data_IF_182957708567
#
_entry.id   IF_182957708567
#
_cell.length_a   1.000
_cell.length_b   1.000
_cell.length_c   1.000
_cell.angle_alpha   90.00
_cell.angle_beta   90.00
_cell.angle_gamma   90.00
#
_symmetry.space_group_name_H-M   'P 1'
#
loop_
_entity.id
_entity.type
_entity.pdbx_description
1 polymer ?
#
# COMPACT_ATOMS: atom_id res chain seq x y z
N UNK A 1 -0.35 -56.08 -13.51
CA UNK A 1 -0.65 -54.37 -13.77
C UNK A 1 -1.02 -53.40 -12.59
N UNK A 2 -0.95 -53.84 -10.91
CA UNK A 2 -1.56 -53.00 -10.64
C UNK A 2 0.06 -52.41 -9.44
N UNK A 3 1.16 -52.64 -9.52
CA UNK A 3 2.33 -51.84 -9.02
C UNK A 3 2.62 -50.03 -9.34
N UNK A 4 2.21 -50.55 -10.92
CA UNK A 4 2.75 -49.39 -11.54
C UNK A 4 1.64 -47.68 -10.78
N UNK A 5 0.67 -47.91 -10.82
CA UNK A 5 -0.59 -47.00 -10.25
C UNK A 5 -0.04 -45.80 -8.99
N UNK A 6 0.84 -47.28 -7.95
CA UNK A 6 1.19 -46.27 -6.81
C UNK A 6 2.81 -45.55 -7.28
N UNK A 7 3.31 -45.81 -7.51
CA UNK A 7 4.74 -44.98 -8.09
C UNK A 7 4.38 -43.99 -8.78
N UNK A 8 3.39 -43.94 -9.82
CA UNK A 8 3.08 -42.61 -10.19
C UNK A 8 2.93 -41.73 -9.29
N UNK A 9 1.64 -41.99 -8.23
CA UNK A 9 1.19 -40.70 -7.59
C UNK A 9 1.58 -40.66 -7.14
N UNK A 10 3.35 -41.41 -6.30
CA UNK A 10 4.65 -40.71 -5.11
C UNK A 10 5.39 -40.04 -6.04
N UNK A 11 5.43 -40.23 -7.43
CA UNK A 11 5.90 -38.92 -7.91
C UNK A 11 5.16 -37.73 -8.06
N UNK A 12 3.90 -38.02 -8.45
CA UNK A 12 3.02 -36.70 -8.98
C UNK A 12 3.85 -36.03 -7.60
N UNK A 13 3.54 -36.20 -6.23
CA UNK A 13 3.19 -35.51 -5.07
C UNK A 13 4.77 -34.56 -4.66
N UNK A 14 5.94 -35.43 -5.68
CA UNK A 14 7.16 -34.79 -5.50
C UNK A 14 7.47 -33.58 -6.11
N UNK A 15 6.55 -33.15 -7.36
CA UNK A 15 6.45 -32.26 -8.00
C UNK A 15 5.83 -31.24 -7.97
N UNK A 16 5.15 -31.11 -6.61
CA UNK A 16 4.73 -29.45 -6.66
C UNK A 16 5.70 -29.03 -6.21
N UNK A 17 6.44 -27.97 -6.56
CA UNK A 17 7.31 -26.88 -6.10
C UNK A 17 5.86 -25.93 -5.84
N UNK A 18 5.91 -25.66 -4.95
CA UNK A 18 5.07 -23.94 -4.81
C UNK A 18 5.94 -23.09 -5.31
N UNK A 19 5.23 -22.62 -6.46
CA UNK A 19 5.67 -21.06 -7.24
C UNK A 19 5.00 -20.12 -6.91
N UNK A 20 6.01 -19.32 -6.26
CA UNK A 20 5.37 -18.01 -5.09
C UNK A 20 6.11 -17.33 -6.26
N UNK A 21 5.46 -16.30 -6.44
CA UNK A 21 6.17 -14.85 -7.34
C UNK A 21 6.21 -13.86 -6.54
N UNK A 22 7.65 -13.48 -6.25
CA UNK A 22 8.59 -12.55 -5.24
C UNK A 22 8.32 -11.05 -6.00
N UNK A 23 7.18 -11.32 -7.33
CA UNK A 23 6.97 -9.83 -7.82
C UNK A 23 4.90 -9.63 -7.97
N UNK A 24 4.96 -8.51 -7.10
CA UNK A 24 3.63 -6.84 -6.70
C UNK A 24 3.51 -6.36 -8.13
N UNK A 25 2.99 -7.05 -8.96
CA UNK A 25 2.21 -6.21 -10.39
C UNK A 25 1.46 -5.29 -10.15
N UNK A 26 1.80 -3.73 -9.54
CA UNK A 26 0.36 -2.69 -9.16
C UNK A 26 -0.40 -1.87 -10.63
N UNK A 27 0.86 -1.40 -11.52
CA UNK A 27 0.35 -1.49 -12.52
C UNK A 27 1.39 -1.73 -14.16
N UNK A 28 0.75 -1.32 -14.93
CA UNK A 28 1.87 -1.52 -16.05
C UNK A 28 3.37 -0.60 -16.24
N UNK A 29 3.10 0.46 -15.22
CA UNK A 29 4.43 0.95 -15.11
C UNK A 29 5.19 0.89 -13.28
N UNK A 30 4.52 0.24 -12.50
CA UNK A 30 5.04 0.23 -10.59
C UNK A 30 5.08 -1.48 -10.96
N UNK A 31 6.21 -2.24 -10.39
CA UNK A 31 6.43 -3.47 -9.77
C UNK A 31 6.89 -3.19 -8.30
N UNK A 32 6.87 -4.37 -7.37
CA UNK A 32 7.45 -3.87 -6.24
C UNK A 32 7.70 -5.71 -6.08
N UNK A 33 9.10 -5.89 -6.23
CA UNK A 33 9.28 -7.05 -5.63
C UNK A 33 9.05 -7.19 -3.76
N UNK A 34 8.66 -8.29 -3.42
CA UNK A 34 8.67 -8.35 -1.49
C UNK A 34 9.11 -10.14 -1.36
N UNK A 35 9.84 -10.19 -0.41
CA UNK A 35 10.23 -10.89 0.34
C UNK A 35 8.92 -12.05 0.59
N UNK A 36 9.58 -13.09 0.51
CA UNK A 36 8.32 -14.32 0.85
C UNK A 36 7.54 -14.37 2.05
N UNK A 37 6.38 -13.97 1.67
CA UNK A 37 5.85 -13.21 3.22
C UNK A 37 5.21 -14.93 4.07
N UNK A 38 5.40 -15.33 5.30
CA UNK A 38 4.35 -16.06 6.01
C UNK A 38 3.15 -16.05 5.41
N UNK A 39 2.22 -15.42 5.26
CA UNK A 39 0.70 -15.23 5.08
C UNK A 39 0.32 -13.80 4.45
N UNK A 40 -0.24 -14.24 3.35
CA UNK A 40 -1.01 -13.61 2.32
C UNK A 40 -2.64 -13.57 2.31
N UNK A 41 -3.42 -12.66 3.11
CA UNK A 41 -4.43 -12.37 3.17
C UNK A 41 -5.24 -11.03 2.44
N UNK A 42 -6.76 -11.87 2.66
CA UNK A 42 -7.51 -10.33 1.65
C UNK A 42 -8.79 -10.03 2.51
N UNK A 43 -8.46 -8.60 2.74
CA UNK A 43 -9.72 -7.78 4.12
C UNK A 43 -9.88 -7.04 2.80
N UNK A 44 -11.38 -6.98 2.78
CA UNK A 44 -12.16 -6.41 1.64
C UNK A 44 -11.57 -6.02 0.62
N UNK A 45 -11.05 -4.69 0.04
CA UNK A 45 -10.07 -4.10 -0.95
C UNK A 45 -8.89 -4.19 -0.89
N UNK A 46 -8.45 -4.49 0.49
CA UNK A 46 -6.92 -4.64 0.84
C UNK A 46 -6.09 -6.13 0.74
N UNK A 47 -4.62 -6.22 0.08
CA UNK A 47 -4.11 -7.25 0.43
C UNK A 47 -2.91 -7.33 1.51
N UNK A 48 -2.76 -8.30 2.42
CA UNK A 48 -2.38 -7.87 3.74
C UNK A 48 -1.10 -8.94 3.26
N UNK A 49 0.48 -8.43 3.25
CA UNK A 49 1.03 -9.66 3.44
C UNK A 49 1.99 -9.55 4.91
N UNK A 50 1.94 -10.85 5.82
CA UNK A 50 2.17 -10.90 6.78
C UNK A 50 3.80 -11.82 7.01
N UNK A 51 4.75 -11.08 7.85
CA UNK A 51 5.83 -11.51 7.96
C UNK A 51 6.22 -11.67 9.54
N UNK A 52 7.18 -11.99 9.86
CA UNK A 52 7.37 -12.10 11.26
C UNK A 52 7.59 -10.95 11.95
N UNK A 53 8.49 -10.15 12.32
CA UNK A 53 8.14 -8.82 12.79
C UNK A 53 7.34 -7.31 12.01
N UNK A 54 7.38 -7.66 11.00
CA UNK A 54 6.34 -6.54 10.54
C UNK A 54 5.00 -7.08 9.43
N UNK A 55 4.69 -6.15 8.81
CA UNK A 55 3.56 -6.34 7.92
C UNK A 55 3.72 -5.25 6.36
N UNK A 56 3.06 -5.34 5.44
CA UNK A 56 2.80 -4.61 4.54
C UNK A 56 1.21 -4.88 4.11
N UNK A 57 0.56 -3.47 3.77
CA UNK A 57 -1.15 -3.35 3.24
C UNK A 57 -0.61 -2.89 2.14
N UNK A 58 -1.68 -3.56 0.99
CA UNK A 58 -1.62 -3.03 -0.12
C UNK A 58 -2.98 -2.28 -0.57
N UNK A 59 -3.44 -1.28 -0.93
CA UNK A 59 -5.03 -0.75 -1.17
C UNK A 59 -4.76 0.15 -2.16
N UNK A 60 -6.08 0.58 -2.81
CA UNK A 60 -6.99 1.49 -3.66
C UNK A 60 -7.86 2.31 -2.90
N UNK A 61 -6.88 3.47 -2.71
CA UNK A 61 -7.82 4.64 -2.09
C UNK A 61 -9.21 4.99 -2.59
N UNK A 62 -10.21 4.40 -2.19
CA UNK A 62 -11.35 4.26 -2.85
C UNK A 62 -12.02 5.75 -2.23
N UNK A 63 -12.93 6.96 -2.86
CA UNK A 63 -12.50 7.80 -2.70
C UNK A 63 -14.33 8.20 -1.52
N UNK A 64 -14.93 6.85 -1.57
CA UNK A 64 -16.77 6.81 -1.40
C UNK A 64 -16.39 6.33 -0.07
N UNK A 65 -14.96 5.80 0.43
CA UNK A 65 -15.07 4.63 1.87
C UNK A 65 -13.72 4.86 2.73
N UNK A 66 -12.96 5.96 1.90
CA UNK A 66 -12.03 6.02 2.44
C UNK A 66 -11.90 6.59 4.13
N UNK A 67 -13.07 8.01 4.28
CA UNK A 67 -13.23 8.48 5.32
C UNK A 67 -15.07 8.32 5.80
N UNK A 68 -15.98 8.03 6.51
CA UNK A 68 -17.34 7.31 6.92
C UNK A 68 -17.53 9.11 6.91
N UNK A 69 -18.73 8.93 5.60
CA UNK A 69 -19.83 9.84 5.55
C UNK A 69 -18.83 11.09 4.94
N UNK A 70 -17.89 10.80 4.25
CA UNK A 70 -17.44 12.07 3.01
C UNK A 70 -17.05 11.27 1.90
N UNK A 71 -17.66 11.31 0.99
CA UNK A 71 -17.50 11.60 -0.85
C UNK A 71 -16.37 12.12 -1.20
N UNK A 72 -15.34 11.69 -1.62
CA UNK A 72 -14.04 12.39 -2.42
C UNK A 72 -14.14 12.44 -3.49
N UNK A 73 -15.34 11.62 -4.15
CA UNK A 73 -14.93 11.27 -5.34
C UNK A 73 -14.82 12.93 -6.32
N UNK A 74 -13.70 13.02 -7.13
CA UNK A 74 -13.48 14.12 -7.87
C UNK A 74 -12.41 14.64 -7.43
N UNK A 75 -12.00 15.08 -6.09
CA UNK A 75 -11.13 15.33 -5.69
C UNK A 75 -10.40 14.77 -4.46
N UNK A 76 -10.25 13.63 -4.50
CA UNK A 76 -9.34 12.19 -3.93
C UNK A 76 -8.17 12.53 -4.22
N UNK A 77 -7.28 12.40 -4.98
CA UNK A 77 -5.97 13.17 -5.17
C UNK A 77 -5.62 14.33 -4.78
N UNK A 78 -6.02 15.15 -5.08
CA UNK A 78 -5.81 16.84 -4.10
C UNK A 78 -5.86 16.59 -2.77
N UNK A 79 -7.02 15.97 -2.26
CA UNK A 79 -7.04 15.68 -0.96
C UNK A 79 -6.15 14.95 -0.23
N UNK A 80 -5.32 13.67 -0.98
CA UNK A 80 -4.36 12.82 0.03
C UNK A 80 -2.85 13.68 -0.39
N UNK A 81 -2.87 14.49 -1.27
CA UNK A 81 -1.49 15.22 -2.14
C UNK A 81 -1.50 16.56 -0.81
N UNK A 82 -2.54 16.54 0.02
CA UNK A 82 -2.28 17.99 0.89
C UNK A 82 -2.32 17.36 2.08
N UNK A 83 -1.72 16.02 2.54
CA UNK A 83 -1.27 16.07 3.97
C UNK A 83 -0.07 16.42 3.47
N UNK A 84 1.02 16.09 2.19
CA UNK A 84 2.27 16.55 2.06
C UNK A 84 2.66 17.82 1.42
N UNK A 85 1.34 18.65 1.43
CA UNK A 85 1.71 20.01 0.82
C UNK A 85 0.91 21.28 1.48
N UNK A 86 1.22 21.91 1.69
CA UNK A 86 0.54 23.01 2.25
C UNK A 86 -0.23 23.92 1.67
N UNK A 87 0.48 24.34 0.09
CA UNK A 87 -0.13 25.03 -0.68
C UNK A 87 -1.42 24.23 -1.85
N UNK A 88 -1.46 23.48 -1.65
CA UNK A 88 -2.17 21.98 -2.26
C UNK A 88 -3.82 21.97 -1.04
N UNK A 89 -3.11 22.22 -0.03
CA UNK A 89 -4.20 22.26 1.10
C UNK A 89 -4.90 23.61 1.13
N UNK A 90 -4.12 24.69 0.92
CA UNK A 90 -4.65 25.67 0.90
C UNK A 90 -5.60 26.53 0.11
N UNK A 91 -5.92 25.40 -1.27
CA UNK A 91 -6.84 25.19 -2.45
C UNK A 91 -7.69 24.56 -2.10
N UNK A 92 -7.95 23.68 -1.11
CA UNK A 92 -9.70 23.26 -0.96
C UNK A 92 -10.58 23.82 0.05
N UNK A 93 -11.77 23.15 -0.07
CA UNK A 93 -12.72 24.18 0.58
C UNK A 93 -12.37 23.87 2.31
N UNK A 94 -12.73 25.16 3.19
CA UNK A 94 -11.73 25.57 4.05
C UNK A 94 -12.09 23.92 5.50
N UNK A 95 -13.19 23.86 4.86
CA UNK A 95 -13.83 22.22 5.74
C UNK A 95 -12.59 20.84 5.71
N UNK A 96 -12.19 21.04 4.77
CA UNK A 96 -11.53 19.81 3.76
C UNK A 96 -9.96 19.92 4.27
N UNK A 97 -9.60 21.46 3.73
CA UNK A 97 -8.26 21.87 4.54
C UNK A 97 -7.93 21.30 6.01
N UNK A 98 -9.51 21.81 6.65
CA UNK A 98 -9.24 21.61 8.24
C UNK A 98 -9.18 20.05 8.27
N UNK A 99 -9.84 19.31 8.01
CA UNK A 99 -9.75 17.66 7.59
C UNK A 99 -8.28 17.29 7.71
N UNK A 100 -7.70 17.64 6.47
CA UNK A 100 -6.33 17.60 5.72
C UNK A 100 -5.69 18.03 6.93
N UNK A 101 -5.48 19.02 7.61
CA UNK A 101 -4.60 19.40 8.73
C UNK A 101 -4.51 18.54 10.08
N UNK A 102 -5.79 17.93 10.14
CA UNK A 102 -6.69 16.89 11.30
C UNK A 102 -5.55 15.71 11.00
N UNK A 103 -5.87 15.00 9.79
CA UNK A 103 -4.86 13.89 9.40
C UNK A 103 -3.39 14.16 9.53
N UNK A 104 -3.09 15.10 8.95
CA UNK A 104 -1.32 15.16 9.43
C UNK A 104 -1.11 14.92 10.71
N UNK A 105 -1.66 16.07 11.64
CA UNK A 105 -1.27 15.39 12.94
C UNK A 105 -1.70 14.16 13.90
N UNK A 106 -2.90 13.16 13.20
CA UNK A 106 -2.95 12.33 13.98
C UNK A 106 -1.95 11.13 13.33
N UNK A 107 -1.60 11.68 11.64
CA UNK A 107 -0.88 10.66 11.02
C UNK A 107 0.66 10.73 11.55
N UNK A 108 0.98 12.10 12.48
CA UNK A 108 2.48 12.39 12.75
C UNK A 108 3.57 12.77 11.77
N UNK A 109 2.81 13.61 10.25
CA UNK A 109 3.45 14.10 9.06
C UNK A 109 4.00 14.90 9.71
N UNK A 110 5.73 15.48 9.19
CA UNK A 110 6.62 16.30 9.42
C UNK A 110 6.58 16.93 8.09
N UNK A 111 7.25 17.91 7.87
CA UNK A 111 7.99 18.37 6.62
C UNK A 111 9.79 17.57 6.34
N UNK A 112 9.92 17.17 8.00
CA UNK A 112 11.24 16.03 8.00
C UNK A 112 11.19 14.64 7.64
N UNK A 113 10.01 14.13 8.06
CA UNK A 113 9.42 12.49 7.67
C UNK A 113 9.21 12.32 5.99
N UNK A 114 8.69 13.09 5.49
CA UNK A 114 7.90 12.86 4.46
C UNK A 114 8.88 12.35 3.30
N UNK A 115 9.33 11.85 2.89
CA UNK A 115 10.01 11.16 1.49
C UNK A 115 9.41 10.92 0.09
N UNK A 116 9.70 11.87 -1.03
CA UNK A 116 8.82 12.12 -2.17
C UNK A 116 9.86 11.50 -3.30
N UNK A 117 9.66 10.41 -4.58
CA UNK A 117 10.64 9.74 -5.37
C UNK A 117 9.11 9.84 -6.70
N UNK A 118 10.08 9.75 -7.70
CA UNK A 118 8.98 9.38 -9.06
C UNK A 118 9.66 8.52 -9.95
N UNK A 119 8.61 7.91 -10.57
CA UNK A 119 8.62 6.06 -11.47
C UNK A 119 8.02 6.83 -12.56
N UNK A 120 8.91 7.45 -13.50
CA UNK A 120 8.18 8.21 -14.73
C UNK A 120 7.24 9.20 -14.90
N UNK A 121 5.89 8.82 -14.79
CA UNK A 121 4.86 9.23 -14.73
C UNK A 121 4.26 9.74 -13.44
N UNK A 122 4.31 8.64 -13.05
CA UNK A 122 3.85 8.03 -10.85
C UNK A 122 4.74 9.05 -10.51
N UNK A 123 4.08 9.88 -9.74
CA UNK A 123 4.30 10.52 -7.82
C UNK A 123 4.44 9.55 -6.92
N UNK A 124 5.28 9.13 -6.10
CA UNK A 124 5.23 8.46 -4.94
C UNK A 124 5.58 9.68 -3.44
N UNK A 125 4.88 9.58 -2.82
CA UNK A 125 4.77 9.90 -1.66
C UNK A 125 4.26 9.22 -0.41
N UNK A 126 5.19 9.58 0.54
CA UNK A 126 5.17 8.15 1.92
C UNK A 126 6.23 9.40 3.05
N UNK A 127 5.57 8.78 4.09
CA UNK A 127 6.47 9.69 5.47
C UNK A 127 6.48 7.89 6.28
N UNK A 128 7.42 8.17 7.27
CA UNK A 128 7.63 7.21 8.25
C UNK A 128 7.49 7.68 9.76
N UNK A 129 6.47 6.79 10.38
CA UNK A 129 6.02 7.33 11.86
C UNK A 129 7.05 6.39 12.74
N UNK A 130 7.69 7.00 13.45
CA UNK A 130 9.14 6.15 14.27
C UNK A 130 7.94 6.28 15.71
N UNK A 131 7.19 6.53 16.10
CA UNK A 131 6.27 6.22 17.01
C UNK A 131 5.50 5.32 17.17
N UNK A 132 4.21 5.24 16.02
CA UNK A 132 3.48 3.97 15.51
C UNK A 132 4.12 3.24 14.42
N UNK A 133 5.26 3.34 14.94
CA UNK A 133 6.67 1.99 13.66
C UNK A 133 5.63 2.10 12.35
N UNK A 134 5.47 3.08 11.69
CA UNK A 134 4.40 2.83 10.89
C UNK A 134 5.01 3.86 9.47
N UNK A 135 4.93 3.14 8.23
CA UNK A 135 5.61 3.56 7.17
C UNK A 135 3.89 3.96 5.88
N UNK A 136 3.89 4.68 5.29
CA UNK A 136 2.93 4.91 4.57
C UNK A 136 3.19 5.65 3.31
N UNK A 137 2.76 5.48 1.74
CA UNK A 137 3.14 5.85 1.18
C UNK A 137 1.81 5.77 -0.01
N UNK A 138 1.65 7.03 -0.85
CA UNK A 138 1.00 7.07 -1.75
C UNK A 138 1.42 7.03 -3.22
N UNK A 139 0.87 6.18 -3.93
CA UNK A 139 1.16 6.19 -5.84
C UNK A 139 -0.30 6.89 -6.21
N UNK A 140 0.31 7.83 -7.22
CA UNK A 140 -0.25 8.68 -7.55
C UNK A 140 -0.56 8.27 -9.01
N UNK A 141 -1.18 7.64 -9.93
CA UNK A 141 -1.49 7.13 -10.95
C UNK A 141 -2.31 8.12 -11.65
N UNK A 142 -2.42 8.15 -12.69
CA UNK A 142 -3.72 9.06 -13.61
C UNK A 142 -4.96 8.35 -13.74
N UNK A 143 -5.57 7.11 -13.11
CA UNK A 143 -6.67 6.73 -12.91
C UNK A 143 -6.84 5.90 -11.47
N UNK A 144 -6.00 6.08 -10.55
CA UNK A 144 -6.15 5.67 -9.57
C UNK A 144 -4.85 6.24 -8.63
N UNK A 145 -5.38 6.08 -6.83
CA UNK A 145 -4.44 6.22 -5.96
C UNK A 145 -4.25 5.03 -5.44
N UNK A 146 -3.41 4.33 -5.01
CA UNK A 146 -2.83 3.55 -4.03
C UNK A 146 -2.05 3.69 -3.30
N UNK A 147 -2.72 3.07 -2.06
CA UNK A 147 -2.02 3.19 -0.43
C UNK A 147 -1.27 1.74 0.02
N UNK A 148 -0.23 2.30 0.08
CA UNK A 148 0.64 1.73 0.96
C UNK A 148 1.07 1.63 2.53
N UNK A 149 0.93 0.44 3.07
CA UNK A 149 1.22 0.51 4.85
C UNK A 149 1.98 -0.52 5.28
N UNK A 150 2.94 0.09 5.29
CA UNK A 150 4.14 -0.93 6.07
C UNK A 150 4.20 -0.56 7.46
N UNK A 151 3.57 -1.46 8.88
CA UNK A 151 4.00 -1.90 10.15
C UNK A 151 5.52 -2.64 10.43
N UNK A 152 6.05 -1.80 10.86
CA UNK A 152 7.56 -2.38 10.93
C UNK A 152 8.49 -1.82 12.05
N UNK A 153 9.99 -1.37 11.12
CA UNK A 153 11.01 -0.57 11.24
C UNK A 153 11.26 0.17 9.83
N UNK A 154 11.53 1.48 10.22
CA UNK A 154 11.89 2.58 9.01
C UNK A 154 12.88 1.80 8.29
N UNK A 155 13.74 0.33 9.07
CA UNK A 155 14.47 -0.05 7.27
C UNK A 155 13.41 -1.09 6.58
N UNK A 156 12.01 -1.54 6.80
CA UNK A 156 11.11 -1.84 6.21
C UNK A 156 10.85 -0.80 4.70
N UNK A 157 10.88 0.23 5.11
CA UNK A 157 10.13 1.16 4.36
C UNK A 157 11.45 2.24 3.25
#
# INVERSE_FOLDING_TARGET
MKKTSGILFVFALMFSSVCFSGTLVLSYKLQVDYPEPLLISLSGESLIFKYKDWSFLYDTVNPKTIYQSVDLTGVEKKFIRSFFDTKIRSQLPEWLAALSKEQVKVFGITPANIKKTKVGPIDIIGYYDEKDRSGHFYVFEELATRHFAIYGTKNNF
#
